data_IF_452126033435
#
_entry.id   IF_452126033435
#
_cell.length_a   1.000
_cell.length_b   1.000
_cell.length_c   1.000
_cell.angle_alpha   90.00
_cell.angle_beta   90.00
_cell.angle_gamma   90.00
#
_symmetry.space_group_name_H-M   'P 1'
#
loop_
_entity.id
_entity.type
_entity.pdbx_description
1 polymer ?
#
# COMPACT_ATOMS: atom_id res chain seq x y z
N UNK A 1 70.06 43.57 -15.92
CA UNK A 1 69.67 41.89 -14.87
C UNK A 1 68.05 41.80 -15.34
N UNK A 2 67.80 40.29 -15.68
CA UNK A 2 66.68 39.85 -16.29
C UNK A 2 65.72 39.63 -15.09
N UNK A 3 64.37 39.81 -15.60
CA UNK A 3 63.13 39.17 -14.76
C UNK A 3 62.82 37.94 -15.04
N UNK A 4 63.21 36.91 -13.45
CA UNK A 4 62.29 35.70 -13.62
C UNK A 4 60.89 35.46 -13.45
N UNK A 5 59.91 35.42 -14.58
CA UNK A 5 58.88 35.18 -14.23
C UNK A 5 58.85 33.77 -13.57
N UNK A 6 58.08 33.58 -12.70
CA UNK A 6 57.76 32.17 -11.77
C UNK A 6 56.26 31.44 -12.35
N UNK A 7 55.87 30.18 -13.10
CA UNK A 7 55.19 29.91 -13.43
C UNK A 7 54.62 28.78 -12.26
N UNK A 8 53.03 29.39 -11.74
CA UNK A 8 52.46 28.62 -10.88
C UNK A 8 51.73 27.65 -11.44
N UNK A 9 52.66 25.97 -11.27
CA UNK A 9 51.40 25.20 -11.71
C UNK A 9 49.98 24.65 -11.28
N UNK A 10 48.84 25.20 -11.64
CA UNK A 10 47.50 24.50 -10.63
C UNK A 10 47.81 22.77 -11.16
N UNK A 11 47.95 22.18 -10.13
CA UNK A 11 47.60 20.60 -10.28
C UNK A 11 46.17 20.70 -10.01
N UNK A 12 45.53 20.26 -10.97
CA UNK A 12 43.84 19.91 -11.07
C UNK A 12 44.12 18.36 -10.35
N UNK A 13 43.50 18.43 -8.99
CA UNK A 13 42.82 16.84 -8.55
C UNK A 13 41.53 16.46 -9.29
N UNK A 14 41.86 15.45 -10.12
CA UNK A 14 40.52 14.57 -10.60
C UNK A 14 39.99 14.11 -9.46
N UNK A 15 38.79 14.76 -8.68
CA UNK A 15 37.80 13.88 -8.11
C UNK A 15 37.28 12.81 -8.92
N UNK A 16 37.51 11.52 -9.09
CA UNK A 16 36.92 10.23 -9.50
C UNK A 16 35.16 10.48 -9.16
N UNK A 17 34.12 10.62 -10.09
CA UNK A 17 32.79 10.44 -9.40
C UNK A 17 32.70 8.69 -9.51
N UNK A 18 32.31 8.51 -8.13
CA UNK A 18 31.77 7.15 -7.54
C UNK A 18 30.56 7.06 -8.22
N UNK A 19 30.63 6.20 -9.30
CA UNK A 19 29.07 6.09 -9.87
C UNK A 19 28.48 4.88 -8.76
N UNK A 20 27.80 5.15 -7.94
CA UNK A 20 27.18 4.43 -6.65
C UNK A 20 25.87 3.50 -7.79
N UNK A 21 26.39 2.37 -8.32
CA UNK A 21 25.38 1.44 -8.64
C UNK A 21 24.17 1.99 -8.03
N UNK A 22 22.96 2.15 -9.20
CA UNK A 22 21.32 2.18 -8.12
C UNK A 22 21.23 0.97 -7.43
N UNK A 23 20.76 1.43 -6.25
CA UNK A 23 19.97 0.78 -5.52
C UNK A 23 18.88 0.51 -5.62
N UNK A 24 19.16 -1.05 -6.86
CA UNK A 24 18.07 -1.67 -7.23
C UNK A 24 17.25 -2.31 -5.85
N UNK A 25 15.87 -1.89 -5.38
CA UNK A 25 15.04 -2.79 -4.36
C UNK A 25 14.96 -3.59 -4.74
N UNK A 26 15.71 -4.62 -3.60
CA UNK A 26 15.07 -6.07 -4.19
C UNK A 26 14.28 -6.28 -4.72
N UNK A 27 13.30 -7.42 -5.19
CA UNK A 27 11.84 -7.52 -5.96
C UNK A 27 11.34 -7.90 -4.88
N UNK A 28 10.08 -7.07 -3.91
CA UNK A 28 9.58 -7.96 -2.94
C UNK A 28 8.83 -9.09 -2.91
N UNK A 29 8.94 -9.74 -2.39
CA UNK A 29 8.24 -11.49 -2.83
C UNK A 29 7.13 -11.64 -1.87
N UNK A 30 5.87 -10.83 -1.66
CA UNK A 30 5.08 -10.63 -1.67
C UNK A 30 4.18 -12.20 -1.96
N UNK A 31 2.96 -12.44 -1.02
CA UNK A 31 2.32 -13.21 -1.45
C UNK A 31 1.25 -13.12 -0.47
N UNK A 32 0.23 -14.24 -0.69
CA UNK A 32 -1.13 -14.37 0.68
C UNK A 32 -0.52 -14.50 1.87
N UNK A 33 0.37 -15.17 2.17
CA UNK A 33 1.24 -15.29 3.22
C UNK A 33 1.82 -13.92 3.85
N UNK A 34 1.84 -12.83 3.25
CA UNK A 34 2.21 -11.71 3.75
C UNK A 34 1.32 -10.70 4.65
N UNK A 35 -0.10 -11.16 4.05
CA UNK A 35 -1.03 -10.69 4.73
C UNK A 35 -1.70 -11.98 5.80
N UNK A 36 -1.33 -11.52 7.32
CA UNK A 36 -2.10 -12.73 8.59
C UNK A 36 -2.40 -11.80 9.82
N UNK A 37 -3.35 -12.62 10.28
CA UNK A 37 -3.95 -11.52 11.61
C UNK A 37 -4.56 -10.78 11.49
N UNK A 38 -4.60 -9.84 12.45
CA UNK A 38 -5.97 -8.79 12.45
C UNK A 38 -5.42 -7.57 12.24
N UNK A 39 -6.30 -6.70 11.30
CA UNK A 39 -6.18 -5.03 11.13
C UNK A 39 -6.84 -4.18 11.56
N UNK A 40 -6.64 -3.27 12.09
CA UNK A 40 -7.32 -1.86 12.06
C UNK A 40 -7.60 -1.49 10.72
N UNK A 41 -8.82 -0.65 10.48
CA UNK A 41 -9.10 -0.22 9.14
C UNK A 41 -9.66 1.25 8.86
N UNK A 42 -9.50 2.27 8.95
CA UNK A 42 -10.33 3.26 8.59
C UNK A 42 -10.33 3.87 7.03
N UNK A 43 -11.65 4.39 6.42
CA UNK A 43 -11.50 4.31 5.18
C UNK A 43 -12.72 5.57 4.75
N UNK A 44 -13.24 6.37 3.74
CA UNK A 44 -13.67 7.20 3.88
C UNK A 44 -13.65 7.30 1.96
N UNK A 45 -14.77 8.26 1.65
CA UNK A 45 -14.97 8.93 0.49
C UNK A 45 -16.67 8.84 0.21
N UNK A 46 -17.07 8.65 -1.00
CA UNK A 46 -18.17 8.34 -1.97
C UNK A 46 -18.80 7.01 -1.50
N UNK A 47 -19.65 6.44 -1.09
CA UNK A 47 -20.61 5.18 -1.48
C UNK A 47 -21.96 5.95 -1.95
N UNK A 48 -22.25 4.85 -3.13
CA UNK A 48 -23.86 5.43 -3.75
C UNK A 48 -23.89 6.85 -3.68
N UNK A 49 -22.78 7.63 -3.84
CA UNK A 49 -23.06 9.07 -4.65
C UNK A 49 -22.91 9.99 -3.37
N UNK A 50 -23.13 9.59 -2.40
CA UNK A 50 -23.41 9.96 -0.93
C UNK A 50 -21.83 10.42 -0.20
N UNK A 51 -21.47 10.89 0.88
CA UNK A 51 -20.38 11.11 1.56
C UNK A 51 -20.39 9.62 2.37
N UNK A 52 -19.26 8.84 2.82
CA UNK A 52 -19.17 7.78 3.82
C UNK A 52 -17.58 7.76 4.43
N UNK A 53 -18.07 7.18 5.63
CA UNK A 53 -17.00 6.72 6.14
C UNK A 53 -17.27 5.74 7.10
N UNK A 54 -15.96 4.95 7.14
CA UNK A 54 -16.08 3.61 8.04
C UNK A 54 -15.12 3.07 8.40
N UNK A 55 -14.85 2.53 9.46
CA UNK A 55 -13.68 1.82 10.29
C UNK A 55 -14.61 0.16 11.20
N UNK A 56 -13.16 -0.44 11.21
CA UNK A 56 -13.61 -1.87 11.55
C UNK A 56 -11.61 -2.49 11.84
N UNK A 57 -12.48 -3.98 11.57
CA UNK A 57 -11.42 -4.66 11.83
C UNK A 57 -11.33 -6.32 10.61
N UNK A 58 -10.26 -6.35 10.35
CA UNK A 58 -9.65 -7.04 9.16
C UNK A 58 -9.03 -8.84 9.44
N UNK A 59 -9.21 -9.45 9.87
CA UNK A 59 -8.84 -11.29 10.19
C UNK A 59 -8.41 -11.65 8.71
N UNK A 60 -7.16 -11.41 8.61
CA UNK A 60 -6.66 -12.36 7.24
C UNK A 60 -5.98 -13.84 7.72
N UNK A 61 -6.01 -14.82 6.48
CA UNK A 61 -5.62 -15.89 7.41
C UNK A 61 -4.43 -16.46 6.41
N UNK A 62 -3.66 -15.49 5.75
CA UNK A 62 -2.63 -16.11 4.91
C UNK A 62 -2.62 -16.98 4.02
N UNK A 63 -4.02 -16.88 3.91
CA UNK A 63 -4.30 -18.30 2.72
C UNK A 63 -5.05 -17.58 1.37
N UNK A 64 -6.00 -16.32 1.79
CA UNK A 64 -6.97 -15.57 0.74
C UNK A 64 -8.57 -15.27 1.24
N UNK A 65 -7.98 -15.39 2.58
CA UNK A 65 -9.65 -15.37 3.00
C UNK A 65 -9.93 -14.37 4.15
N UNK A 66 -10.33 -13.20 4.23
CA UNK A 66 -10.96 -12.27 4.96
C UNK A 66 -11.99 -12.41 5.90
N UNK A 67 -12.22 -12.29 7.02
CA UNK A 67 -13.15 -11.76 8.09
C UNK A 67 -13.19 -10.44 8.43
N UNK A 68 -14.19 -9.89 8.01
CA UNK A 68 -14.41 -7.82 8.20
C UNK A 68 -15.36 -8.11 9.56
N UNK A 69 -14.91 -6.76 10.39
CA UNK A 69 -16.49 -6.45 11.00
C UNK A 69 -16.18 -4.97 11.29
N UNK A 70 -17.26 -4.26 10.72
CA UNK A 70 -17.35 -3.20 10.97
C UNK A 70 -18.65 -2.22 11.35
N UNK A 71 -18.05 -0.82 11.07
CA UNK A 71 -19.05 0.42 11.29
C UNK A 71 -19.02 1.75 10.31
N UNK A 72 -20.09 1.77 9.61
CA UNK A 72 -20.30 2.78 8.68
C UNK A 72 -20.79 4.07 9.55
N UNK A 73 -20.58 5.23 8.58
CA UNK A 73 -21.47 6.51 8.83
C UNK A 73 -22.97 6.78 9.16
N UNK A 74 -22.93 5.87 8.09
CA UNK A 74 -24.97 5.71 7.60
C UNK A 74 -25.30 4.60 8.63
N UNK A 75 -24.83 4.31 9.74
CA UNK A 75 -25.44 3.57 11.21
C UNK A 75 -25.08 1.85 10.50
N UNK A 76 -25.15 1.35 9.23
CA UNK A 76 -24.78 -0.11 8.46
C UNK A 76 -22.93 -0.32 9.68
N UNK A 77 -23.82 -1.91 9.73
CA UNK A 77 -22.65 -2.70 10.35
C UNK A 77 -22.95 -3.72 10.46
N UNK A 78 -21.80 -5.16 10.72
CA UNK A 78 -21.63 -6.02 10.23
C UNK A 78 -20.32 -6.95 10.10
N UNK A 79 -20.52 -8.51 10.29
CA UNK A 79 -19.40 -9.43 9.42
C UNK A 79 -19.36 -10.22 8.58
N UNK A 80 -18.58 -10.08 8.03
CA UNK A 80 -18.88 -10.04 6.87
C UNK A 80 -17.64 -10.66 6.07
N UNK A 81 -17.35 -12.36 5.33
CA UNK A 81 -16.28 -13.29 4.78
C UNK A 81 -15.83 -12.71 3.23
N UNK A 82 -15.28 -12.03 3.07
CA UNK A 82 -14.46 -11.73 1.49
C UNK A 82 -13.43 -12.77 1.28
N UNK A 83 -12.73 -12.51 0.31
CA UNK A 83 -11.44 -13.14 -0.08
C UNK A 83 -10.18 -12.24 -0.88
N UNK A 84 -8.67 -12.29 -0.49
CA UNK A 84 -8.44 -12.00 -1.15
C UNK A 84 -6.87 -12.15 -2.08
N UNK A 85 -6.44 -11.58 -2.65
CA UNK A 85 -4.95 -12.60 -3.29
C UNK A 85 -3.97 -11.08 -3.33
N UNK A 86 -2.75 -11.28 -3.01
CA UNK A 86 -1.35 -10.97 -3.22
C UNK A 86 -0.66 -11.46 -4.12
N UNK A 87 -0.28 -10.35 -5.00
CA UNK A 87 1.00 -10.74 -6.22
C UNK A 87 2.73 -10.48 -5.46
N UNK A 88 3.02 -10.81 -6.65
CA UNK A 88 5.03 -10.95 -6.03
C UNK A 88 5.02 -9.39 -5.85
N UNK A 89 4.78 -8.53 -6.06
CA UNK A 89 4.61 -6.47 -6.75
C UNK A 89 4.04 -6.28 -5.21
N UNK A 90 3.82 -7.10 -4.09
CA UNK A 90 2.55 -6.65 -3.25
C UNK A 90 1.54 -5.83 -3.39
N UNK A 91 0.71 -6.20 -4.79
CA UNK A 91 -0.41 -5.43 -4.97
C UNK A 91 -1.23 -6.58 -4.73
N UNK A 92 -2.34 -5.85 -3.37
CA UNK A 92 -3.24 -6.83 -3.00
C UNK A 92 -4.65 -6.44 -4.09
N UNK A 93 -5.29 -7.48 -3.60
CA UNK A 93 -6.89 -7.80 -4.43
C UNK A 93 -8.04 -8.04 -3.49
N UNK A 94 -8.43 -7.29 -3.03
CA UNK A 94 -10.01 -8.27 -2.00
C UNK A 94 -11.18 -7.88 -2.78
N UNK A 95 -11.65 -8.53 -2.52
CA UNK A 95 -13.82 -8.85 -3.07
C UNK A 95 -14.58 -9.21 -2.08
N UNK A 96 -15.14 -8.23 -1.94
CA UNK A 96 -16.41 -8.79 -0.80
C UNK A 96 -17.71 -9.08 -2.02
N UNK A 97 -18.53 -9.84 -0.66
CA UNK A 97 -20.10 -10.13 -1.64
C UNK A 97 -20.85 -9.37 -1.70
N UNK A 98 -20.91 -8.43 -1.57
CA UNK A 98 -21.51 -7.24 -2.34
C UNK A 98 -20.54 -6.95 -3.81
N UNK A 99 -20.44 -7.62 -3.83
CA UNK A 99 -19.35 -7.03 -5.22
C UNK A 99 -18.28 -6.00 -5.78
N UNK A 100 -17.77 -5.39 -4.05
CA UNK A 100 -16.96 -4.55 -4.08
C UNK A 100 -15.68 -5.14 -4.97
N UNK A 101 -14.80 -4.27 -4.78
CA UNK A 101 -13.55 -5.00 -5.32
C UNK A 101 -12.24 -3.75 -4.29
N UNK A 102 -11.49 -4.07 -3.25
CA UNK A 102 -10.16 -3.14 -3.31
C UNK A 102 -9.34 -3.59 -3.71
N UNK A 103 -8.15 -2.22 -4.11
CA UNK A 103 -6.73 -2.46 -4.87
C UNK A 103 -5.76 -2.04 -3.81
N UNK A 104 -4.85 -2.88 -3.61
CA UNK A 104 -3.79 -2.27 -2.12
C UNK A 104 -2.69 -2.66 -2.40
N UNK A 105 -1.96 -1.17 -2.05
CA UNK A 105 -0.49 -1.66 -2.41
C UNK A 105 0.03 -1.45 -1.22
N UNK A 106 0.70 -2.77 -0.67
CA UNK A 106 0.64 -3.88 0.51
C UNK A 106 2.60 -3.07 1.14
N UNK A 107 2.93 -3.28 2.22
CA UNK A 107 4.25 -3.18 2.87
C UNK A 107 4.86 -4.67 2.21
N UNK A 108 5.97 -4.69 2.59
CA UNK A 108 6.55 -6.16 2.19
C UNK A 108 6.86 -6.79 4.05
N UNK A 109 6.37 -6.40 4.56
CA UNK A 109 6.37 -7.03 5.85
C UNK A 109 4.72 -7.37 6.38
N UNK A 110 4.10 -6.74 5.71
CA UNK A 110 2.55 -6.91 6.14
C UNK A 110 2.36 -6.29 6.59
N UNK A 111 2.76 -4.96 7.65
CA UNK A 111 2.71 -4.83 8.96
C UNK A 111 1.46 -3.49 8.12
N UNK A 112 1.24 -2.95 7.27
CA UNK A 112 0.23 -1.74 6.62
C UNK A 112 0.07 -1.65 5.34
N UNK A 113 -1.00 -1.56 5.16
CA UNK A 113 -1.05 -1.04 3.37
C UNK A 113 -2.10 -0.24 3.18
N UNK A 114 -2.34 0.61 2.38
CA UNK A 114 -3.21 1.46 1.50
C UNK A 114 -4.11 0.72 0.52
N UNK A 115 -5.26 1.22 -0.02
CA UNK A 115 -6.10 0.68 -0.39
C UNK A 115 -7.26 1.93 -0.93
N UNK A 116 -8.10 0.99 -2.55
CA UNK A 116 -8.48 2.08 -3.37
C UNK A 116 -9.95 0.89 -3.13
N UNK A 117 -11.40 1.95 -3.51
CA UNK A 117 -12.28 0.82 -3.73
C UNK A 117 -13.20 2.06 -5.03
N UNK A 118 -12.81 1.30 -6.33
CA UNK A 118 -13.44 2.16 -7.34
C UNK A 118 -14.01 1.82 -8.21
N UNK A 119 -14.63 0.22 -7.80
CA UNK A 119 -15.43 -1.22 -8.63
C UNK A 119 -16.75 -1.57 -7.40
N UNK A 120 -17.61 -0.88 -8.10
CA UNK A 120 -18.96 -1.20 -7.36
C UNK A 120 -19.93 -2.23 -8.75
N UNK A 121 -21.04 -2.92 -8.07
CA UNK A 121 -21.57 -3.68 -8.71
C UNK A 121 -22.49 -2.33 -9.71
N UNK A 122 -23.13 -2.53 -11.14
CA UNK A 122 -23.71 -2.09 -11.68
C UNK A 122 -23.50 -0.20 -11.68
N UNK A 123 -24.18 0.55 -11.80
CA UNK A 123 -23.74 1.81 -12.15
C UNK A 123 -23.74 2.75 -10.91
N UNK A 124 -23.36 1.58 -9.95
CA UNK A 124 -22.68 2.75 -8.07
C UNK A 124 -21.88 3.69 -8.29
N UNK A 125 -22.15 4.80 -8.19
CA UNK A 125 -21.04 5.54 -8.05
C UNK A 125 -19.77 5.58 -6.58
N UNK A 126 -19.23 4.81 -6.41
CA UNK A 126 -18.49 4.50 -5.26
C UNK A 126 -16.79 4.74 -5.62
N UNK A 127 -16.42 5.35 -4.64
CA UNK A 127 -15.11 5.33 -4.77
C UNK A 127 -14.88 5.63 -3.37
N UNK A 128 -14.10 4.53 -2.39
CA UNK A 128 -13.30 4.78 -1.20
C UNK A 128 -11.43 4.50 -0.81
N UNK A 129 -10.92 4.76 -0.18
CA UNK A 129 -9.96 4.85 0.13
C UNK A 129 -9.53 4.79 1.82
N UNK A 130 -8.41 3.96 2.15
CA UNK A 130 -8.01 3.66 3.87
C UNK A 130 -7.07 3.40 3.77
N UNK A 131 -6.28 2.60 4.91
CA UNK A 131 -5.19 1.92 5.22
C UNK A 131 -5.58 1.19 6.41
N UNK A 132 -4.91 0.14 6.47
CA UNK A 132 -5.07 -0.63 7.31
C UNK A 132 -3.83 -0.95 8.10
N UNK A 133 -3.66 -1.05 9.54
CA UNK A 133 -2.26 -1.98 10.28
C UNK A 133 -2.85 -2.44 11.31
N UNK A 134 -1.67 -4.07 10.79
CA UNK A 134 -1.75 -5.42 11.83
C UNK A 134 -1.90 -4.17 13.04
N UNK A 135 -2.53 -5.42 14.50
CA UNK A 135 -2.25 -5.01 15.76
C UNK A 135 -1.90 -6.16 16.56
N UNK A 136 -2.67 -7.74 15.95
CA UNK A 136 -2.33 -8.91 16.31
C UNK A 136 -2.06 -9.65 14.83
N UNK A 137 -1.12 -10.80 15.66
CA UNK A 137 -0.60 -11.69 14.45
C UNK A 137 -1.78 -12.80 13.90
#
# INVERSE_FOLDING_TARGET
>A
MAARRRLIGLSVALLPLLWAPPLLAKPSSCSNATLKGTYLYSSNGVLDGKPYAESGREVYDGQGGIVLTFRGSDGASGTVRASYSVSADCIGKAVYPDGQSAVSFISPDGSRFSYTITRAPGDRRTSLSGWEIRVAP
#
